data_IF_615468094022
#
_entry.id   IF_615468094022
#
_cell.length_a   1.000
_cell.length_b   1.000
_cell.length_c   1.000
_cell.angle_alpha   90.00
_cell.angle_beta   90.00
_cell.angle_gamma   90.00
#
_symmetry.space_group_name_H-M   'P 1'
#
loop_
_entity.id
_entity.type
_entity.pdbx_description
1 polymer ?
#
# COMPACT_ATOMS: atom_id res chain seq x y z
N UNK A 1 32.59 32.68 -53.00
CA UNK A 1 32.66 33.99 -52.45
C UNK A 1 33.41 33.87 -51.03
N UNK A 2 34.87 33.34 -51.19
CA UNK A 2 35.74 34.00 -49.56
C UNK A 2 36.22 34.86 -49.63
N UNK A 3 36.27 36.29 -48.63
CA UNK A 3 37.95 35.75 -48.12
C UNK A 3 37.53 35.94 -46.76
N UNK A 4 38.28 35.02 -46.00
CA UNK A 4 39.70 35.70 -45.39
C UNK A 4 39.35 36.07 -44.27
N UNK A 5 40.54 36.29 -42.59
CA UNK A 5 41.78 35.55 -42.69
C UNK A 5 42.24 35.31 -41.21
N UNK A 6 43.03 34.74 -40.74
CA UNK A 6 44.18 34.23 -40.03
C UNK A 6 44.65 35.26 -38.76
N UNK A 7 45.15 34.59 -37.81
CA UNK A 7 46.00 33.55 -37.93
C UNK A 7 46.89 33.31 -37.17
N UNK A 8 48.31 32.21 -37.31
CA UNK A 8 49.29 32.48 -36.32
C UNK A 8 49.51 32.37 -35.20
N UNK A 9 49.99 30.84 -34.33
CA UNK A 9 51.10 30.27 -34.18
C UNK A 9 52.36 31.33 -33.92
N UNK A 10 53.13 31.17 -32.74
CA UNK A 10 53.76 29.65 -32.28
C UNK A 10 54.69 30.32 -31.18
N UNK A 11 54.77 29.04 -29.60
CA UNK A 11 56.38 29.35 -29.40
C UNK A 11 56.54 30.24 -27.58
N UNK A 12 56.75 29.66 -26.68
CA UNK A 12 57.85 28.69 -25.92
C UNK A 12 58.32 29.58 -25.30
N UNK A 13 58.91 29.17 -24.13
CA UNK A 13 60.33 28.97 -23.40
C UNK A 13 59.87 30.06 -21.56
N UNK A 14 60.53 29.28 -20.73
CA UNK A 14 60.88 28.29 -19.69
C UNK A 14 60.79 28.33 -18.23
N UNK A 15 60.84 27.31 -17.55
CA UNK A 15 60.10 27.18 -16.10
C UNK A 15 61.06 28.07 -15.01
N UNK A 16 60.74 28.29 -13.68
CA UNK A 16 60.79 26.51 -12.92
C UNK A 16 59.90 26.37 -12.08
N UNK A 17 59.38 24.95 -11.41
CA UNK A 17 59.25 24.18 -10.27
C UNK A 17 58.62 24.78 -8.64
N UNK A 18 57.39 24.39 -8.48
CA UNK A 18 57.36 24.13 -7.21
C UNK A 18 56.46 23.21 -6.81
N UNK A 19 56.81 22.01 -5.85
CA UNK A 19 55.77 20.98 -5.99
C UNK A 19 54.52 21.10 -5.28
N UNK A 20 53.48 20.01 -5.23
CA UNK A 20 52.57 19.38 -4.69
C UNK A 20 51.88 18.30 -4.72
N UNK A 21 51.78 17.11 -4.23
CA UNK A 21 51.94 16.08 -3.73
C UNK A 21 50.76 15.68 -4.66
N UNK A 22 51.27 14.81 -5.64
CA UNK A 22 50.10 13.52 -5.59
C UNK A 22 49.16 12.69 -4.94
N UNK A 23 47.95 13.07 -4.62
CA UNK A 23 47.03 12.66 -4.01
C UNK A 23 46.65 10.97 -4.38
N UNK A 24 46.60 10.04 -4.00
CA UNK A 24 46.76 8.10 -3.94
C UNK A 24 45.25 8.03 -5.30
N UNK A 25 45.60 7.56 -6.03
CA UNK A 25 44.32 6.52 -6.67
C UNK A 25 43.77 5.83 -4.99
N UNK A 26 42.61 6.62 -4.80
CA UNK A 26 41.60 5.52 -3.59
C UNK A 26 41.26 4.47 -5.17
N UNK A 27 41.59 3.34 -4.71
CA UNK A 27 41.33 2.41 -5.30
C UNK A 27 40.27 1.73 -3.92
N UNK A 28 39.21 2.02 -4.06
CA UNK A 28 37.96 1.21 -3.57
C UNK A 28 36.49 2.07 -3.52
N UNK A 29 35.93 1.61 -4.53
CA UNK A 29 34.37 1.53 -4.35
C UNK A 29 34.02 0.56 -5.66
N UNK A 30 34.44 -0.80 -5.71
CA UNK A 30 33.94 -1.56 -6.39
C UNK A 30 32.51 -2.46 -5.46
N UNK A 31 31.52 -2.14 -5.79
CA UNK A 31 30.15 -2.65 -5.49
C UNK A 31 29.04 -1.34 -6.47
N UNK A 32 29.12 -2.78 -7.88
CA UNK A 32 27.98 -2.28 -8.38
C UNK A 32 26.74 -3.75 -8.35
N UNK A 33 26.75 -3.55 -6.81
CA UNK A 33 25.56 -4.25 -6.28
C UNK A 33 24.70 -4.57 -7.46
N UNK A 34 24.06 -4.86 -8.10
CA UNK A 34 22.66 -4.53 -8.94
C UNK A 34 22.04 -4.03 -7.62
N UNK A 35 20.40 -2.96 -7.72
CA UNK A 35 19.95 -2.99 -6.81
C UNK A 35 18.79 -4.29 -5.83
N UNK A 36 18.69 -4.08 -5.32
CA UNK A 36 17.89 -5.57 -4.30
C UNK A 36 17.33 -6.43 -5.08
N UNK A 37 16.09 -6.01 -5.98
CA UNK A 37 15.39 -6.61 -6.51
C UNK A 37 15.16 -6.30 -7.78
N UNK A 38 16.62 -6.14 -8.30
CA UNK A 38 16.57 -5.85 -10.15
C UNK A 38 16.20 -7.43 -10.75
N UNK A 39 15.49 -7.36 -11.82
CA UNK A 39 15.35 -8.31 -12.37
C UNK A 39 13.87 -9.21 -11.91
N UNK A 40 13.44 -9.07 -10.25
CA UNK A 40 12.17 -9.51 -9.37
C UNK A 40 10.80 -8.95 -10.18
N UNK A 41 10.01 -9.41 -10.01
CA UNK A 41 8.58 -9.03 -10.03
C UNK A 41 8.07 -9.43 -9.16
N UNK A 42 7.03 -8.17 -8.43
CA UNK A 42 6.75 -8.19 -7.06
C UNK A 42 5.11 -7.67 -7.47
N UNK A 43 3.89 -8.67 -6.99
CA UNK A 43 2.54 -8.27 -7.17
C UNK A 43 2.23 -7.52 -6.07
N UNK A 44 1.39 -6.27 -6.11
CA UNK A 44 0.54 -5.52 -5.18
C UNK A 44 -0.90 -5.63 -5.25
N UNK A 45 -1.50 -6.35 -4.48
CA UNK A 45 -2.89 -6.46 -4.65
C UNK A 45 -4.00 -5.32 -4.33
N UNK A 46 -3.49 -3.96 -4.87
CA UNK A 46 -4.11 -2.60 -5.00
C UNK A 46 -3.84 -2.31 -5.90
N UNK A 47 -4.32 -0.99 -6.46
CA UNK A 47 -4.12 0.16 -7.36
C UNK A 47 -3.05 0.44 -6.60
N UNK A 48 -2.42 1.25 -8.25
CA UNK A 48 -0.77 1.75 -8.18
C UNK A 48 -1.10 2.67 -6.99
N UNK A 49 -1.86 3.45 -7.23
CA UNK A 49 -2.70 5.12 -6.61
C UNK A 49 -2.80 4.68 -5.30
N UNK A 50 -2.92 3.77 -4.61
CA UNK A 50 -3.95 3.41 -3.23
C UNK A 50 -2.65 2.61 -2.61
N UNK A 51 -1.37 1.91 -3.74
CA UNK A 51 -0.37 1.20 -3.09
C UNK A 51 0.99 1.67 -2.66
N UNK A 52 1.20 3.26 -3.42
CA UNK A 52 2.41 3.99 -3.41
C UNK A 52 3.47 3.71 -3.11
N UNK A 53 3.10 3.72 -1.66
CA UNK A 53 3.53 3.52 -0.63
C UNK A 53 4.80 2.04 -0.55
N UNK A 54 4.41 1.16 -1.10
CA UNK A 54 4.67 0.15 -1.05
C UNK A 54 4.82 -0.31 -2.92
N UNK A 55 4.89 0.46 -3.49
CA UNK A 55 5.18 0.29 -4.84
C UNK A 55 6.26 1.36 -5.41
N UNK A 56 6.25 2.81 -4.67
CA UNK A 56 7.78 3.23 -4.81
C UNK A 56 8.95 2.91 -4.67
N UNK A 57 9.10 2.40 -2.89
CA UNK A 57 10.13 1.79 -2.59
C UNK A 57 10.42 0.45 -3.69
N UNK A 58 9.71 -0.64 -3.90
CA UNK A 58 10.15 -2.05 -4.47
C UNK A 58 10.68 -1.38 -6.15
N UNK A 59 10.19 -0.48 -6.45
CA UNK A 59 10.91 0.13 -7.59
C UNK A 59 12.08 0.85 -7.78
N UNK A 60 12.18 1.51 -6.58
CA UNK A 60 13.68 2.13 -6.33
C UNK A 60 14.72 1.18 -6.07
N UNK A 61 14.36 0.11 -5.57
CA UNK A 61 15.09 -1.15 -5.30
C UNK A 61 15.13 -2.23 -6.55
N UNK A 62 14.71 -2.04 -7.56
CA UNK A 62 14.51 -2.40 -8.91
C UNK A 62 13.55 -3.60 -9.48
N UNK A 63 12.77 -3.77 -8.55
CA UNK A 63 11.45 -4.24 -9.00
C UNK A 63 10.73 -4.00 -9.93
N UNK A 64 10.67 -5.07 -10.57
CA UNK A 64 9.19 -4.52 -11.93
C UNK A 64 7.78 -5.27 -10.57
N UNK A 65 7.39 -4.01 -10.49
CA UNK A 65 5.98 -4.21 -9.98
C UNK A 65 4.62 -4.15 -10.46
N UNK A 66 3.91 -5.50 -10.40
CA UNK A 66 2.81 -5.61 -11.21
C UNK A 66 1.87 -5.38 -10.23
N UNK A 67 0.66 -4.08 -10.15
CA UNK A 67 -0.05 -3.33 -9.49
C UNK A 67 -1.24 -4.47 -9.75
N UNK A 68 -2.23 -5.37 -9.21
CA UNK A 68 -3.27 -5.89 -8.95
C UNK A 68 -4.29 -5.85 -8.43
N UNK A 69 -5.40 -4.74 -9.07
CA UNK A 69 -6.06 -3.97 -8.29
C UNK A 69 -7.41 -5.62 -7.94
N UNK A 70 -7.42 -6.50 -6.83
CA UNK A 70 -8.44 -7.53 -7.06
C UNK A 70 -9.36 -7.18 -6.66
N UNK A 71 -9.79 -6.02 -5.92
CA UNK A 71 -11.43 -5.59 -6.17
C UNK A 71 -11.68 -4.02 -6.51
N UNK A 72 -12.59 -3.91 -7.08
CA UNK A 72 -13.62 -2.92 -7.14
C UNK A 72 -14.35 -1.86 -6.01
N UNK A 73 -14.48 -1.17 -5.75
CA UNK A 73 -15.53 -0.46 -4.94
C UNK A 73 -16.54 0.42 -5.86
N UNK A 74 -17.47 -0.24 -5.57
CA UNK A 74 -18.91 0.09 -6.64
C UNK A 74 -20.15 0.56 -5.79
N UNK A 75 -20.77 1.69 -6.15
CA UNK A 75 -22.19 1.73 -5.43
C UNK A 75 -22.89 0.36 -4.85
N UNK A 76 -23.30 0.80 -3.50
CA UNK A 76 -24.09 0.41 -2.95
C UNK A 76 -25.60 0.04 -3.45
N UNK A 77 -26.90 -1.20 -3.16
CA UNK A 77 -27.47 -1.39 -4.24
C UNK A 77 -28.55 0.06 -3.92
N UNK A 78 -28.76 0.49 -2.84
CA UNK A 78 -29.29 1.77 -2.04
C UNK A 78 -28.50 2.98 -2.32
N UNK A 79 -27.60 3.63 -3.20
CA UNK A 79 -26.44 4.50 -2.81
C UNK A 79 -27.43 5.53 -2.53
N UNK A 80 -28.75 6.61 -2.82
CA UNK A 80 -29.56 7.46 -2.13
C UNK A 80 -29.65 7.56 -0.35
N UNK A 81 -29.64 6.25 0.18
CA UNK A 81 -29.30 6.15 2.04
C UNK A 81 -28.12 6.87 2.28
N UNK A 82 -27.03 6.94 1.46
CA UNK A 82 -25.62 7.24 2.12
C UNK A 82 -26.12 9.28 1.68
N UNK A 83 -26.91 9.45 1.10
CA UNK A 83 -27.16 10.62 0.42
C UNK A 83 -27.56 11.60 1.33
N UNK A 84 -28.88 10.90 1.69
CA UNK A 84 -29.68 11.41 2.71
C UNK A 84 -29.42 10.90 4.16
N UNK A 85 -28.88 10.73 4.30
CA UNK A 85 -27.36 10.98 5.71
C UNK A 85 -26.34 12.08 5.73
N UNK A 86 -25.98 11.84 4.61
CA UNK A 86 -25.29 13.61 4.71
C UNK A 86 -25.89 14.77 4.29
N UNK A 87 -26.65 15.08 3.69
CA UNK A 87 -27.43 16.08 3.26
C UNK A 87 -28.18 16.74 5.33
N UNK A 88 -28.19 15.61 6.00
CA UNK A 88 -28.59 15.70 7.19
C UNK A 88 -27.42 15.51 8.56
N UNK A 89 -26.55 15.95 7.65
CA UNK A 89 -24.98 15.19 8.39
C UNK A 89 -24.99 15.85 10.44
N UNK A 90 -25.67 17.08 10.08
CA UNK A 90 -25.57 18.01 11.41
C UNK A 90 -26.83 17.52 12.63
N UNK A 91 -27.86 16.60 11.79
CA UNK A 91 -28.25 15.90 12.50
C UNK A 91 -27.60 14.46 13.59
N UNK A 92 -26.52 13.97 13.10
CA UNK A 92 -25.42 12.97 13.89
C UNK A 92 -24.57 13.97 14.77
N UNK A 93 -24.38 13.15 16.07
CA UNK A 93 -23.10 13.89 16.64
C UNK A 93 -22.05 13.65 16.57
N UNK A 94 -22.16 11.75 15.08
CA UNK A 94 -20.57 11.18 15.34
C UNK A 94 -20.98 10.21 14.24
N UNK A 95 -19.90 11.28 13.29
CA UNK A 95 -19.38 10.12 11.99
C UNK A 95 -18.49 9.16 11.97
N UNK A 96 -18.55 7.71 11.85
CA UNK A 96 -17.70 6.65 12.15
C UNK A 96 -16.86 6.12 10.69
N UNK A 97 -16.29 6.37 10.68
CA UNK A 97 -15.68 5.77 8.94
C UNK A 97 -13.94 4.82 9.44
N UNK A 98 -14.44 3.46 9.02
CA UNK A 98 -13.41 2.24 8.98
C UNK A 98 -12.26 2.05 8.21
N UNK A 99 -12.87 2.52 6.65
CA UNK A 99 -11.47 2.58 5.83
C UNK A 99 -11.47 3.69 5.16
N UNK A 100 -10.18 3.51 4.59
CA UNK A 100 -10.25 4.65 3.50
C UNK A 100 -11.19 4.93 2.35
N UNK A 101 -11.53 3.83 1.75
CA UNK A 101 -12.75 3.52 0.96
C UNK A 101 -13.93 4.07 1.47
N UNK A 102 -14.14 4.09 2.99
CA UNK A 102 -14.72 4.79 3.24
C UNK A 102 -14.61 6.20 3.42
N UNK A 103 -13.76 6.90 3.27
CA UNK A 103 -13.48 8.21 3.58
C UNK A 103 -13.78 8.81 2.15
N UNK A 104 -13.07 7.99 1.08
CA UNK A 104 -13.37 8.13 0.17
C UNK A 104 -14.23 8.72 -0.64
N UNK A 105 -15.40 7.64 -0.40
CA UNK A 105 -16.60 7.22 -0.46
C UNK A 105 -17.18 8.33 -0.18
N UNK A 106 -17.75 9.06 1.00
CA UNK A 106 -18.28 9.97 1.84
C UNK A 106 -17.62 11.53 1.20
N UNK A 107 -16.75 11.96 0.88
CA UNK A 107 -16.16 12.68 0.29
C UNK A 107 -16.93 13.17 -1.05
N UNK A 108 -16.65 11.96 -1.98
CA UNK A 108 -16.76 11.76 -3.28
C UNK A 108 -18.73 12.53 -3.21
N UNK A 109 -19.32 11.82 -2.35
CA UNK A 109 -20.94 12.27 -2.05
C UNK A 109 -21.06 13.46 -1.54
N UNK A 110 -19.96 13.90 -0.97
CA UNK A 110 -20.49 15.42 0.20
C UNK A 110 -20.39 16.21 -1.79
N UNK A 111 -19.19 16.07 -2.25
CA UNK A 111 -19.00 16.54 -3.59
C UNK A 111 -20.01 16.89 -4.79
N UNK A 112 -20.45 15.19 -4.46
CA UNK A 112 -21.96 15.34 -5.81
C UNK A 112 -22.86 15.90 -5.30
N UNK A 113 -23.27 16.14 -3.60
CA UNK A 113 -23.77 16.77 -3.35
C UNK A 113 -24.46 18.64 -3.38
N UNK A 114 -23.35 18.66 -3.81
CA UNK A 114 -22.47 20.52 -3.68
C UNK A 114 -22.26 20.41 -2.60
N UNK A 115 -22.34 19.99 -1.34
CA UNK A 115 -21.77 20.01 0.45
C UNK A 115 -20.28 20.64 0.64
N UNK A 116 -19.58 19.73 0.12
CA UNK A 116 -18.31 19.94 0.20
C UNK A 116 -17.60 19.47 1.19
N UNK A 117 -15.79 19.20 1.59
CA UNK A 117 -15.48 18.94 2.28
C UNK A 117 -15.76 19.77 3.80
N UNK A 118 -16.63 20.84 3.76
CA UNK A 118 -16.58 21.61 4.53
C UNK A 118 -17.67 21.68 5.84
N UNK A 119 -18.77 20.31 4.99
CA UNK A 119 -20.18 19.87 5.91
C UNK A 119 -19.63 19.19 6.93
N UNK A 120 -18.29 18.65 6.73
CA UNK A 120 -17.81 17.29 7.79
C UNK A 120 -17.59 18.00 9.36
N UNK A 121 -17.73 19.97 9.39
CA UNK A 121 -17.68 20.94 10.39
C UNK A 121 -18.42 20.24 11.46
N UNK A 122 -19.90 19.78 10.72
CA UNK A 122 -20.91 20.12 11.97
C UNK A 122 -21.27 18.76 12.48
N UNK A 123 -20.04 17.73 12.43
CA UNK A 123 -20.06 16.68 13.07
C UNK A 123 -18.70 15.85 13.32
N UNK A 124 -18.98 15.71 14.49
CA UNK A 124 -17.62 14.80 15.17
C UNK A 124 -16.92 13.61 13.95
N UNK A 125 -16.24 13.35 13.89
CA UNK A 125 -15.36 12.08 13.03
C UNK A 125 -14.55 11.23 13.70
N UNK A 126 -14.84 10.03 14.11
CA UNK A 126 -14.54 9.18 14.31
C UNK A 126 -13.80 7.92 13.33
N UNK A 127 -12.65 7.43 13.34
CA UNK A 127 -11.73 6.79 12.69
C UNK A 127 -11.37 5.32 13.41
N UNK A 128 -11.57 4.43 12.60
CA UNK A 128 -11.11 3.00 13.20
C UNK A 128 -9.68 3.32 13.08
N UNK A 129 -9.07 3.06 12.35
CA UNK A 129 -7.45 2.84 11.55
C UNK A 129 -6.67 4.04 11.42
N UNK A 130 -5.68 3.60 11.37
CA UNK A 130 -4.47 4.39 11.55
C UNK A 130 -4.05 5.37 9.78
N UNK A 131 -4.42 4.21 9.03
CA UNK A 131 -4.91 4.13 7.23
C UNK A 131 -5.62 5.18 7.24
N UNK A 132 -7.45 5.08 8.22
CA UNK A 132 -8.15 5.71 7.40
C UNK A 132 -8.21 7.30 7.90
N UNK A 133 -7.12 7.40 9.48
CA UNK A 133 -6.92 8.85 9.66
C UNK A 133 -5.72 9.17 8.68
N UNK A 134 -5.07 8.73 8.51
CA UNK A 134 -4.60 9.67 7.68
C UNK A 134 -4.69 9.97 6.39
N UNK A 135 -5.83 9.34 5.51
CA UNK A 135 -6.34 9.83 4.42
C UNK A 135 -7.49 10.20 4.66
N UNK A 136 -7.90 10.78 5.70
CA UNK A 136 -9.32 11.46 6.34
C UNK A 136 -8.46 12.90 6.43
N UNK A 137 -6.66 12.87 6.39
CA UNK A 137 -5.57 14.03 7.15
C UNK A 137 -5.50 14.96 6.25
N UNK A 138 -5.38 14.05 4.92
CA UNK A 138 -4.80 15.11 3.58
C UNK A 138 -6.46 15.43 2.47
N UNK A 139 -7.40 15.61 3.72
CA UNK A 139 -8.62 16.55 3.09
C UNK A 139 -8.58 17.77 3.95
N UNK A 140 -7.36 17.81 5.52
CA UNK A 140 -7.40 18.85 5.96
C UNK A 140 -8.44 18.50 7.22
N UNK A 141 -9.16 17.52 7.66
CA UNK A 141 -10.06 17.12 8.44
C UNK A 141 -8.45 16.40 9.33
N UNK A 142 -8.99 16.82 10.76
CA UNK A 142 -7.90 15.34 11.85
C UNK A 142 -9.68 14.95 12.29
N UNK A 143 -9.16 13.55 12.36
CA UNK A 143 -10.40 12.74 13.19
C UNK A 143 -10.60 13.51 14.72
N UNK A 144 -11.82 13.13 15.41
CA UNK A 144 -11.87 14.01 16.60
C UNK A 144 -11.68 12.35 17.41
N UNK A 145 -11.54 11.42 17.15
CA UNK A 145 -11.66 9.92 18.00
C UNK A 145 -10.73 8.90 17.44
N UNK A 146 -9.95 8.57 17.69
CA UNK A 146 -9.09 7.44 16.85
C UNK A 146 -8.42 6.12 17.99
N UNK A 147 -8.31 5.08 18.14
CA UNK A 147 -8.24 4.17 19.08
C UNK A 147 -6.85 3.77 18.54
N UNK A 148 -5.90 4.08 20.20
CA UNK A 148 -5.18 3.91 20.23
C UNK A 148 -4.29 2.37 19.41
N UNK A 149 -5.20 1.33 19.49
CA UNK A 149 -4.68 -0.04 19.04
C UNK A 149 -5.13 0.35 17.63
N UNK A 150 -5.54 1.25 17.02
CA UNK A 150 -6.41 1.30 15.55
C UNK A 150 -7.24 -0.20 15.32
N UNK A 151 -8.15 -0.57 16.04
CA UNK A 151 -9.26 -1.78 16.10
C UNK A 151 -10.26 -1.19 16.60
N UNK A 152 -11.44 -2.11 15.99
CA UNK A 152 -12.85 -1.98 16.41
C UNK A 152 -13.06 -1.83 17.70
N UNK A 153 -12.38 -2.86 18.57
CA UNK A 153 -12.61 -2.92 19.59
C UNK A 153 -12.24 -1.58 20.43
N UNK A 154 -10.84 -1.08 20.08
CA UNK A 154 -10.50 0.27 20.61
C UNK A 154 -11.60 1.34 20.36
N UNK A 155 -12.05 1.35 19.41
CA UNK A 155 -13.27 2.10 19.45
C UNK A 155 -13.96 2.16 20.36
N UNK A 156 -14.37 0.93 20.51
CA UNK A 156 -15.53 1.02 21.45
C UNK A 156 -15.26 1.31 22.94
N UNK A 157 -13.86 0.89 23.18
CA UNK A 157 -13.36 1.43 24.31
C UNK A 157 -13.45 3.00 24.69
N UNK A 158 -12.72 3.21 23.13
CA UNK A 158 -12.68 4.63 23.28
C UNK A 158 -14.32 5.72 23.60
N UNK A 159 -15.54 4.95 22.76
CA UNK A 159 -16.83 6.05 23.04
C UNK A 159 -17.14 5.50 24.37
N UNK A 160 -16.65 4.56 24.94
CA UNK A 160 -17.17 4.31 26.13
C UNK A 160 -16.46 4.89 27.65
N UNK A 161 -14.95 5.74 26.93
CA UNK A 161 -14.75 6.60 28.04
C UNK A 161 -14.88 8.06 28.00
N UNK A 162 -15.96 7.97 26.87
CA UNK A 162 -16.68 9.84 26.47
C UNK A 162 -17.61 9.60 27.43
N UNK A 163 -17.94 8.83 28.46
CA UNK A 163 -18.93 8.66 29.38
C UNK A 163 -20.64 8.19 29.07
N UNK A 164 -21.68 8.18 29.75
CA UNK A 164 -22.90 7.71 29.37
C UNK A 164 -23.36 7.86 27.99
N UNK A 165 -23.08 7.15 27.26
CA UNK A 165 -23.79 7.16 25.70
C UNK A 165 -25.01 7.62 25.87
N UNK A 166 -25.12 8.37 24.34
CA UNK A 166 -25.94 8.70 23.81
C UNK A 166 -25.79 10.07 22.72
N UNK A 167 -26.57 10.40 21.67
CA UNK A 167 -26.70 10.59 20.43
C UNK A 167 -26.55 9.77 19.52
N UNK A 168 -26.70 10.50 18.17
CA UNK A 168 -26.39 9.83 17.06
C UNK A 168 -25.61 9.81 16.13
N UNK A 169 -25.14 8.30 15.79
CA UNK A 169 -24.16 8.25 14.79
C UNK A 169 -24.55 7.57 13.79
N UNK A 170 -23.66 7.90 12.78
CA UNK A 170 -23.57 7.63 11.32
C UNK A 170 -22.37 6.84 10.66
N UNK A 171 -22.79 5.70 10.58
CA UNK A 171 -21.77 4.53 10.56
C UNK A 171 -21.96 4.55 8.82
N UNK A 172 -20.24 5.61 8.21
CA UNK A 172 -20.58 4.95 6.92
C UNK A 172 -19.26 3.80 6.61
N UNK A 173 -20.25 2.52 6.11
CA UNK A 173 -19.16 1.44 6.00
C UNK A 173 -19.67 1.04 4.76
N UNK A 174 -18.33 -0.08 4.40
CA UNK A 174 -18.76 -1.51 3.29
C UNK A 174 -19.89 -1.91 3.37
N UNK A 175 -21.02 -2.37 2.37
CA UNK A 175 -21.66 -3.41 3.10
C UNK A 175 -21.88 -4.17 3.39
N UNK A 176 -20.53 -5.02 2.90
CA UNK A 176 -20.27 -6.57 3.77
C UNK A 176 -19.30 -6.30 5.04
N UNK A 177 -19.31 -5.29 5.52
CA UNK A 177 -18.66 -4.85 6.88
C UNK A 177 -19.39 -5.79 8.42
N UNK A 178 -18.60 -5.97 9.57
CA UNK A 178 -18.68 -6.56 10.12
C UNK A 178 -19.92 -5.34 11.06
N UNK A 179 -21.25 -6.12 11.42
CA UNK A 179 -22.41 -5.14 12.58
C UNK A 179 -21.44 -4.96 13.53
N UNK A 180 -20.38 -5.71 14.27
CA UNK A 180 -20.42 -5.89 15.64
C UNK A 180 -19.68 -4.36 16.27
N UNK A 181 -19.36 -3.73 15.34
CA UNK A 181 -19.09 -2.11 15.69
C UNK A 181 -20.08 -1.46 16.17
N UNK A 182 -21.08 -1.67 15.35
CA UNK A 182 -22.25 -0.88 15.38
C UNK A 182 -23.23 -1.10 16.35
N UNK A 183 -23.29 -2.75 16.71
CA UNK A 183 -24.07 -3.09 17.66
C UNK A 183 -23.48 -2.83 19.43
N UNK A 184 -21.88 -2.97 18.92
CA UNK A 184 -21.76 -2.36 20.57
C UNK A 184 -21.44 -1.06 20.93
N UNK A 185 -21.57 0.17 19.88
CA UNK A 185 -21.87 1.38 19.82
C UNK A 185 -23.56 1.59 20.61
N UNK A 186 -23.98 0.59 19.66
CA UNK A 186 -25.72 0.27 20.04
C UNK A 186 -26.05 0.44 21.88
N UNK A 187 -25.11 -0.74 22.29
CA UNK A 187 -25.31 -1.68 23.47
C UNK A 187 -24.71 -0.52 24.50
N UNK A 188 -23.59 0.58 24.24
CA UNK A 188 -23.22 2.11 25.03
C UNK A 188 -23.94 3.02 25.25
N UNK A 189 -25.07 2.92 24.20
CA UNK A 189 -26.64 3.74 24.29
C UNK A 189 -26.50 4.81 22.78
N UNK A 190 -25.74 4.98 21.91
CA UNK A 190 -25.75 5.52 20.53
C UNK A 190 -27.10 4.93 19.82
N UNK A 191 -27.48 6.26 19.24
CA UNK A 191 -28.47 5.35 17.95
C UNK A 191 -27.82 5.22 16.60
N UNK A 192 -27.85 4.62 16.46
CA UNK A 192 -26.44 3.94 15.45
C UNK A 192 -27.24 3.71 13.45
N UNK A 193 -27.11 4.53 13.24
CA UNK A 193 -27.58 4.34 12.02
C UNK A 193 -26.22 3.84 11.26
N UNK A 194 -26.45 2.44 10.61
CA UNK A 194 -25.81 1.64 9.49
C UNK A 194 -26.07 2.20 8.15
N UNK A 195 -25.04 2.90 7.37
CA UNK A 195 -25.08 2.62 5.83
C UNK A 195 -24.27 2.78 4.81
N UNK A 196 -24.26 1.80 4.34
CA UNK A 196 -23.77 1.21 3.31
C UNK A 196 -23.38 2.07 2.36
N UNK A 197 -22.16 2.95 2.47
CA UNK A 197 -21.44 3.80 1.83
C UNK A 197 -20.64 3.09 0.11
N UNK A 198 -20.42 2.04 0.12
CA UNK A 198 -19.88 1.24 -1.26
C UNK A 198 -20.09 -0.02 -0.44
N UNK A 199 -19.95 -0.94 -1.64
CA UNK A 199 -19.67 -2.87 -2.09
C UNK A 199 -18.56 -2.88 -2.57
N UNK A 200 -17.95 -4.40 -1.72
CA UNK A 200 -16.30 -4.64 -2.46
C UNK A 200 -16.86 -5.76 -3.09
N UNK A 201 -16.37 -5.84 -4.31
CA UNK A 201 -16.80 -6.43 -5.70
C UNK A 201 -15.23 -6.99 -5.66
N UNK A 202 -15.39 -8.29 -6.50
CA UNK A 202 -13.45 -9.12 -6.97
C UNK A 202 -13.70 -8.23 -8.15
N UNK A 203 -12.30 -7.79 -8.51
CA UNK A 203 -12.30 -7.23 -9.88
C UNK A 203 -12.36 -7.80 -11.36
N UNK A 204 -12.87 -7.32 -12.27
CA UNK A 204 -11.97 -8.12 -13.29
C UNK A 204 -11.16 -7.81 -13.77
N UNK A 205 -10.22 -9.19 -14.86
CA UNK A 205 -9.06 -8.91 -15.05
C UNK A 205 -8.90 -8.17 -16.33
N UNK A 206 -7.97 -7.48 -16.05
CA UNK A 206 -7.61 -7.29 -17.65
C UNK A 206 -7.03 -8.31 -18.31
N UNK A 207 -7.27 -8.60 -19.54
CA UNK A 207 -7.23 -9.96 -20.72
C UNK A 207 -5.45 -10.44 -19.80
N UNK A 208 -4.42 -9.86 -19.72
CA UNK A 208 -3.09 -10.23 -19.34
C UNK A 208 -3.14 -10.48 -18.27
N UNK A 209 -3.45 -9.98 -16.84
CA UNK A 209 -2.82 -9.48 -15.65
C UNK A 209 -2.98 -11.41 -15.35
N UNK A 210 -4.25 -12.10 -15.16
CA UNK A 210 -4.55 -13.37 -14.73
C UNK A 210 -3.60 -14.61 -15.53
N UNK A 211 -2.84 -14.50 -16.94
CA UNK A 211 -2.46 -14.96 -17.76
C UNK A 211 -0.71 -14.82 -16.99
N UNK A 212 -0.53 -13.67 -16.99
CA UNK A 212 1.05 -13.14 -16.41
C UNK A 212 1.02 -13.64 -14.60
N UNK A 213 0.51 -13.59 -14.03
CA UNK A 213 0.29 -14.67 -12.73
C UNK A 213 0.48 -16.24 -12.83
N UNK A 214 -0.21 -16.73 -13.99
CA UNK A 214 -0.36 -18.35 -14.31
C UNK A 214 1.13 -18.53 -14.66
N UNK A 215 2.08 -17.53 -15.55
CA UNK A 215 3.30 -18.05 -15.69
C UNK A 215 4.65 -17.94 -14.98
N UNK A 216 3.63 -16.89 -13.35
CA UNK A 216 4.87 -17.17 -12.15
C UNK A 216 5.23 -15.69 -12.56
N UNK A 217 5.75 -15.41 -10.96
CA UNK A 217 5.92 -13.75 -10.44
C UNK A 217 6.59 -14.21 -9.45
N UNK A 218 7.88 -13.77 -8.80
CA UNK A 218 8.67 -13.99 -8.07
C UNK A 218 8.22 -13.69 -6.34
N UNK A 219 7.24 -12.86 -6.17
CA UNK A 219 6.63 -12.69 -4.65
C UNK A 219 5.35 -11.55 -4.69
N UNK A 220 4.77 -12.43 -4.04
CA UNK A 220 3.21 -11.60 -3.92
C UNK A 220 2.88 -11.09 -2.57
N UNK A 221 2.63 -9.71 -2.24
CA UNK A 221 2.54 -8.94 -1.44
C UNK A 221 1.23 -9.05 -0.82
N UNK A 222 0.79 -9.36 0.57
CA UNK A 222 -0.29 -9.27 1.41
C UNK A 222 -0.15 -8.28 2.66
N UNK A 223 -1.13 -7.12 2.22
CA UNK A 223 -0.90 -6.10 3.79
C UNK A 223 -2.26 -6.21 4.40
N UNK A 224 -3.18 -6.95 4.20
CA UNK A 224 -4.22 -7.70 5.14
C UNK A 224 -4.64 -8.94 4.74
N UNK A 225 -5.74 -9.44 5.76
CA UNK A 225 -6.14 -10.62 5.54
C UNK A 225 -7.15 -10.48 4.72
N UNK A 226 -8.10 -9.14 4.05
CA UNK A 226 -8.49 -8.86 2.82
C UNK A 226 -7.82 -9.33 1.75
N UNK A 227 -6.55 -8.92 1.54
CA UNK A 227 -6.22 -9.07 0.35
C UNK A 227 -5.77 -10.43 -0.38
N UNK A 228 -5.71 -11.22 0.97
CA UNK A 228 -5.69 -13.16 0.77
C UNK A 228 -6.46 -13.64 -0.15
N UNK A 229 -7.91 -13.04 1.07
CA UNK A 229 -9.37 -13.25 0.91
C UNK A 229 -9.65 -12.83 -0.97
N UNK A 230 -9.46 -11.53 -1.20
CA UNK A 230 -9.82 -11.06 -2.38
C UNK A 230 -8.95 -11.46 -3.86
N UNK A 231 -7.32 -11.85 -3.88
CA UNK A 231 -6.85 -12.01 -4.66
C UNK A 231 -7.23 -13.51 -4.70
N UNK A 232 -7.90 -14.51 -4.03
CA UNK A 232 -8.30 -16.08 -3.86
C UNK A 232 -9.98 -15.72 -5.31
N UNK A 233 -10.38 -14.79 -4.12
CA UNK A 233 -11.58 -14.54 -5.24
C UNK A 233 -11.59 -13.95 -6.65
N UNK A 234 -11.13 -13.14 -7.02
CA UNK A 234 -10.12 -12.48 -8.12
C UNK A 234 -9.76 -13.76 -9.08
N UNK A 235 -8.94 -14.64 -8.95
CA UNK A 235 -8.22 -15.68 -9.71
C UNK A 235 -9.17 -16.70 -10.25
N UNK A 236 -10.49 -16.86 -9.11
CA UNK A 236 -11.66 -18.18 -9.25
C UNK A 236 -12.28 -17.48 -10.04
N UNK A 237 -12.66 -16.01 -9.52
CA UNK A 237 -13.62 -15.17 -10.53
C UNK A 237 -13.50 -15.29 -12.38
N UNK A 238 -12.13 -15.26 -12.28
CA UNK A 238 -11.35 -15.41 -13.63
C UNK A 238 -10.80 -16.32 -14.15
N UNK A 239 -11.61 -17.55 -13.57
CA UNK A 239 -11.24 -19.05 -13.80
C UNK A 239 -9.54 -19.32 -14.06
N UNK A 240 -8.55 -18.91 -12.86
CA UNK A 240 -7.64 -19.43 -12.61
C UNK A 240 -7.43 -20.16 -11.52
N UNK A 241 -6.83 -21.25 -11.12
CA UNK A 241 -6.67 -21.94 -10.02
C UNK A 241 -5.48 -21.17 -8.80
N UNK A 242 -6.03 -20.45 -7.72
CA UNK A 242 -5.26 -19.74 -7.03
C UNK A 242 -4.25 -20.66 -6.30
N UNK A 243 -4.40 -22.32 -5.88
CA UNK A 243 -3.03 -23.18 -5.71
C UNK A 243 -2.37 -23.26 -6.58
N UNK A 244 -2.28 -23.12 -7.80
CA UNK A 244 -1.27 -22.69 -8.75
C UNK A 244 -0.63 -21.90 -8.96
N UNK A 245 -1.76 -20.69 -9.13
CA UNK A 245 -0.84 -19.59 -9.44
C UNK A 245 0.24 -18.99 -7.65
N UNK A 246 -0.82 -19.69 -6.87
CA UNK A 246 0.36 -19.24 -5.43
C UNK A 246 0.99 -19.88 -5.35
N UNK A 247 1.34 -21.40 -5.70
CA UNK A 247 2.67 -21.92 -5.53
C UNK A 247 3.79 -22.03 -6.48
N UNK A 248 3.60 -20.41 -7.68
CA UNK A 248 4.64 -20.26 -8.31
C UNK A 248 4.80 -19.09 -8.11
N UNK A 249 4.84 -18.28 -6.91
CA UNK A 249 5.14 -17.69 -6.18
C UNK A 249 5.43 -17.55 -4.62
N UNK A 250 6.51 -16.65 -4.11
CA UNK A 250 6.39 -16.08 -2.57
C UNK A 250 5.54 -15.44 -2.24
N UNK A 251 4.96 -15.99 -0.87
CA UNK A 251 3.90 -14.87 -0.45
C UNK A 251 5.07 -14.32 0.86
N UNK A 252 4.66 -13.14 0.50
CA UNK A 252 5.10 -11.54 1.56
C UNK A 252 3.73 -11.13 2.24
N UNK A 253 3.98 -11.69 3.64
CA UNK A 253 3.28 -11.36 4.27
C UNK A 253 3.97 -9.82 5.35
N UNK A 254 2.14 -8.68 5.48
CA UNK A 254 3.19 -7.69 6.09
C UNK A 254 3.00 -8.22 7.59
N UNK A 255 2.13 -9.22 8.06
CA UNK A 255 2.44 -9.56 9.78
C UNK A 255 1.40 -10.65 10.11
N UNK A 256 1.55 -11.11 11.50
CA UNK A 256 0.77 -12.49 12.09
C UNK A 256 -0.28 -12.68 11.49
N UNK A 257 -1.20 -11.41 11.86
CA UNK A 257 -2.93 -11.60 11.39
C UNK A 257 -3.09 -12.11 10.07
N UNK A 258 -2.29 -11.30 8.91
CA UNK A 258 -2.40 -11.80 7.56
C UNK A 258 -1.42 -13.35 7.30
N UNK A 259 -0.64 -13.39 8.16
CA UNK A 259 -0.09 -14.86 7.93
C UNK A 259 -1.06 -15.87 8.42
N UNK A 260 -1.82 -15.80 9.57
CA UNK A 260 -2.35 -16.28 10.21
C UNK A 260 -3.85 -16.84 9.07
N UNK A 261 -4.37 -15.84 7.86
CA UNK A 261 -5.18 -15.75 7.09
C UNK A 261 -4.62 -16.43 5.86
N UNK A 262 -3.30 -16.68 5.57
CA UNK A 262 -2.45 -17.09 4.24
C UNK A 262 -2.35 -18.33 4.66
N UNK A 263 -2.07 -19.00 5.70
CA UNK A 263 -2.17 -20.54 6.91
C UNK A 263 -3.46 -21.21 6.38
N UNK A 264 -4.39 -20.48 7.39
CA UNK A 264 -5.84 -20.75 7.01
C UNK A 264 -6.40 -21.29 5.57
N UNK A 265 -5.31 -20.71 4.44
CA UNK A 265 -5.33 -21.12 3.05
C UNK A 265 -4.85 -21.94 2.44
N UNK A 266 -3.61 -22.45 3.37
CA UNK A 266 -2.45 -23.58 3.34
C UNK A 266 -1.40 -22.97 2.23
N UNK A 267 -1.40 -21.77 2.66
CA UNK A 267 0.10 -21.12 2.14
C UNK A 267 0.34 -20.65 3.07
N UNK A 268 1.97 -21.24 2.97
CA UNK A 268 2.72 -20.97 3.86
C UNK A 268 3.54 -19.52 3.78
N UNK A 269 3.85 -18.28 4.09
CA UNK A 269 4.41 -17.14 3.88
C UNK A 269 5.94 -17.24 3.76
N UNK A 270 6.79 -16.74 3.14
CA UNK A 270 8.49 -17.15 3.18
C UNK A 270 8.81 -16.07 3.49
N UNK A 271 8.07 -14.47 3.46
CA UNK A 271 8.40 -13.39 4.22
C UNK A 271 7.74 -12.95 4.87
N UNK A 272 7.84 -12.39 6.33
CA UNK A 272 7.23 -11.55 7.41
C UNK A 272 8.33 -10.93 8.04
N UNK A 273 8.00 -9.81 7.81
CA UNK A 273 9.08 -8.43 8.65
C UNK A 273 8.37 -8.66 10.71
N UNK A 274 9.41 -8.48 10.97
CA UNK A 274 9.42 -8.63 12.76
C UNK A 274 8.31 -6.98 13.03
N UNK A 275 8.53 -6.26 12.60
CA UNK A 275 7.12 -4.99 12.57
C UNK A 275 5.86 -5.09 11.39
N UNK A 276 4.94 -4.74 11.42
CA UNK A 276 3.77 -4.77 10.91
C UNK A 276 3.80 -3.45 9.93
N UNK A 277 4.83 -3.20 9.20
CA UNK A 277 4.79 -2.02 8.72
C UNK A 277 5.16 -1.74 7.09
N UNK A 278 4.80 -1.28 6.09
CA UNK A 278 4.89 -1.38 4.41
C UNK A 278 6.67 -0.86 4.57
N UNK A 279 7.14 -0.45 5.28
CA UNK A 279 8.39 -0.09 4.70
C UNK A 279 9.47 -1.58 5.70
N UNK A 280 9.11 -1.94 6.49
CA UNK A 280 9.45 -3.55 7.30
C UNK A 280 9.40 -4.32 6.10
N UNK A 281 7.96 -4.64 5.40
CA UNK A 281 8.23 -5.41 4.76
C UNK A 281 8.72 -5.52 3.37
N UNK A 282 8.85 -4.09 3.14
CA UNK A 282 10.20 -3.53 1.34
C UNK A 282 10.85 -4.56 1.93
N UNK A 283 11.78 -4.12 3.43
CA UNK A 283 13.00 -4.39 4.16
C UNK A 283 13.22 -5.83 3.66
N UNK A 284 12.10 -6.80 4.33
CA UNK A 284 12.30 -7.79 4.24
C UNK A 284 12.34 -8.95 2.77
N UNK A 285 11.69 -8.16 2.11
CA UNK A 285 11.64 -8.75 0.73
C UNK A 285 12.78 -8.52 -0.35
N UNK A 286 13.80 -7.28 0.39
CA UNK A 286 14.60 -7.01 -0.37
C UNK A 286 16.18 -7.89 0.50
N UNK A 287 15.78 -8.09 1.16
CA UNK A 287 16.80 -9.03 1.93
C UNK A 287 16.99 -10.06 1.79
N UNK A 288 16.08 -10.70 1.68
CA UNK A 288 14.97 -12.28 1.11
C UNK A 288 15.91 -12.44 0.04
N UNK A 289 16.12 -11.79 -0.94
CA UNK A 289 16.31 -11.87 -2.57
C UNK A 289 17.75 -11.63 -2.28
N UNK A 290 18.39 -10.34 -1.67
CA UNK A 290 19.95 -10.23 -1.15
C UNK A 290 20.48 -11.17 -0.79
N UNK A 291 20.08 -12.41 -0.08
CA UNK A 291 20.90 -13.80 0.03
C UNK A 291 21.39 -14.24 -1.30
N UNK A 292 20.45 -14.48 -2.40
CA UNK A 292 20.20 -15.43 -3.28
C UNK A 292 21.06 -15.07 -4.21
N UNK A 293 21.84 -13.44 -4.04
CA UNK A 293 23.45 -13.50 -4.85
C UNK A 293 24.69 -14.62 -4.82
N UNK A 294 24.97 -15.73 -5.19
CA UNK A 294 26.14 -16.23 -5.65
C UNK A 294 26.74 -15.03 -6.09
N UNK A 295 27.77 -15.04 -5.11
CA UNK A 295 29.49 -14.54 -5.88
C UNK A 295 30.25 -14.79 -6.80
N UNK A 296 29.54 -14.18 -8.59
CA UNK A 296 29.53 -14.02 -9.58
C UNK A 296 30.76 -14.40 -9.66
N UNK A 297 31.74 -15.95 -9.98
CA UNK A 297 33.01 -16.04 -10.62
C UNK A 297 34.37 -15.22 -10.97
N UNK A 298 34.79 -15.85 -9.30
CA UNK A 298 36.54 -16.05 -9.39
C UNK A 298 36.90 -16.92 -10.40
N UNK A 299 36.95 -16.23 -11.44
CA UNK A 299 37.90 -16.79 -12.38
C UNK A 299 39.77 -16.32 -12.54
N UNK A 300 40.47 -17.55 -11.94
CA UNK A 300 41.55 -17.72 -12.38
C UNK A 300 42.70 -18.60 -11.48
N UNK A 301 43.22 -19.74 -12.35
CA UNK A 301 43.83 -19.90 -13.04
C UNK A 301 44.82 -21.45 -13.32
N UNK A 302 44.38 -22.22 -14.06
CA UNK A 302 45.24 -23.32 -13.92
C UNK A 302 46.75 -23.37 -14.24
N UNK A 303 47.38 -23.60 -13.72
CA UNK A 303 48.87 -23.75 -13.85
C UNK A 303 49.41 -24.26 -14.77
N UNK A 304 50.32 -23.81 -15.90
CA UNK A 304 50.73 -24.67 -17.05
C UNK A 304 51.73 -25.96 -16.73
N UNK A 305 51.18 -27.29 -17.07
CA UNK A 305 52.95 -28.11 -16.81
C UNK A 305 53.80 -27.77 -17.08
N UNK A 306 55.26 -27.80 -16.39
CA UNK A 306 56.62 -27.92 -16.84
C UNK A 306 57.08 -28.76 -15.48
#
# INVERSE_FOLDING_TARGET
MHPRRRGRRAARHLGPDFGGRVAPRDDNLNATSGAPLSGRSVVVTRARAQAAALVEPLEALGAEVIAVPVIEIVDPPEPARLDDALRRLGDYDWLVLSSANGVDRVLARLEALGLGVGALSAVRVAVVGAATAARLAETGIAPDLVPDDFRQEGLVDAFAALGEGGGRVLFARALEGRFLLGEQLAALGYEVDLVPAYRTVPAQADSGVVDRLALGVDVITFTSPSTVKNLIAFLEGNGADPAEVLSLAEAASIGPVTTAALVARGIEPAIEPAESTVPALVAAIAAFYSVELPASGASAAEPSAS
#
